data_IF_326721614046
#
_entry.id   IF_326721614046
#
_cell.length_a   1.000
_cell.length_b   1.000
_cell.length_c   1.000
_cell.angle_alpha   90.00
_cell.angle_beta   90.00
_cell.angle_gamma   90.00
#
_symmetry.space_group_name_H-M   'P 1'
#
loop_
_entity.id
_entity.type
_entity.pdbx_description
1 polymer ?
#
# COMPACT_ATOMS: atom_id res chain seq x y z
N UNK A 1 11.04 -13.24 1.93
CA UNK A 1 11.30 -14.33 1.74
C UNK A 1 9.69 -15.07 1.46
N UNK A 2 9.09 -14.46 2.29
CA UNK A 2 7.41 -15.39 2.19
C UNK A 2 6.92 -15.32 1.30
N UNK A 3 6.43 -14.42 0.13
CA UNK A 3 6.23 -14.59 -1.09
C UNK A 3 6.47 -15.55 -1.89
N UNK A 4 8.01 -15.57 -2.28
CA UNK A 4 8.66 -16.84 -3.24
C UNK A 4 8.55 -18.21 -3.09
N UNK A 5 7.69 -18.23 -1.60
CA UNK A 5 7.42 -19.78 -0.91
C UNK A 5 6.82 -19.86 -1.11
N UNK A 6 5.75 -18.74 -1.02
CA UNK A 6 3.94 -18.93 -1.22
C UNK A 6 4.01 -19.59 -2.71
N UNK A 7 4.22 -18.47 -3.43
CA UNK A 7 4.19 -18.62 -5.02
C UNK A 7 4.89 -20.15 -5.52
N UNK A 8 5.78 -20.84 -4.87
CA UNK A 8 6.21 -21.79 -5.16
C UNK A 8 5.29 -22.52 -4.85
N UNK A 9 4.67 -22.40 -3.79
CA UNK A 9 3.57 -24.06 -3.31
C UNK A 9 2.43 -23.63 -4.38
N UNK A 10 1.84 -22.40 -4.70
CA UNK A 10 0.65 -22.51 -5.83
C UNK A 10 1.56 -22.74 -7.15
N UNK A 11 2.43 -22.73 -7.27
CA UNK A 11 2.59 -23.26 -9.03
C UNK A 11 2.84 -24.86 -8.66
N UNK A 12 3.39 -25.46 -7.68
CA UNK A 12 3.43 -26.79 -7.50
C UNK A 12 1.98 -27.18 -7.42
N UNK A 13 1.43 -27.01 -6.68
CA UNK A 13 -0.31 -27.47 -6.61
C UNK A 13 -1.10 -27.69 -7.75
N UNK A 14 -0.73 -25.94 -8.99
CA UNK A 14 -1.56 -26.30 -9.86
C UNK A 14 -0.70 -27.31 -11.15
N UNK A 15 0.70 -27.57 -10.49
CA UNK A 15 1.09 -28.46 -12.06
C UNK A 15 0.05 -30.06 -11.12
N UNK A 16 0.59 -30.56 -10.26
CA UNK A 16 -0.09 -31.59 -9.75
C UNK A 16 -1.62 -31.65 -10.12
N UNK A 17 -2.22 -30.61 -9.44
CA UNK A 17 -3.86 -30.91 -10.03
C UNK A 17 -4.09 -30.58 -11.60
N UNK A 18 -3.23 -29.88 -12.51
CA UNK A 18 -3.74 -29.68 -13.74
C UNK A 18 -4.66 -28.53 -14.36
N UNK A 19 -4.00 -27.55 -13.36
CA UNK A 19 -4.96 -26.37 -13.58
C UNK A 19 -4.81 -25.52 -14.28
N UNK A 20 -5.36 -25.09 -15.34
CA UNK A 20 -5.78 -24.59 -16.33
C UNK A 20 -5.45 -23.28 -16.37
N UNK A 21 -4.57 -22.84 -15.60
CA UNK A 21 -4.09 -21.34 -15.29
C UNK A 21 -2.78 -20.90 -15.19
N UNK A 22 -2.42 -19.95 -15.88
CA UNK A 22 -1.29 -19.25 -16.48
C UNK A 22 -0.67 -19.15 -15.11
N UNK A 23 0.89 -19.48 -15.59
CA UNK A 23 2.25 -19.21 -14.49
C UNK A 23 2.45 -18.10 -14.42
N UNK A 24 2.58 -17.14 -13.17
CA UNK A 24 3.20 -15.96 -13.31
C UNK A 24 4.42 -15.81 -12.22
N UNK A 25 5.36 -14.68 -12.49
CA UNK A 25 6.25 -14.80 -11.48
C UNK A 25 6.43 -13.32 -10.40
N UNK A 26 4.72 -13.54 -10.41
CA UNK A 26 4.22 -12.11 -9.03
C UNK A 26 3.31 -13.38 -8.40
N UNK A 27 3.78 -13.38 -6.87
CA UNK A 27 2.91 -13.65 -6.13
C UNK A 27 1.23 -13.34 -6.01
N UNK A 28 1.10 -11.77 -6.50
CA UNK A 28 -0.29 -11.55 -6.20
C UNK A 28 -0.78 -11.39 -7.23
N UNK A 29 -0.26 -11.38 -8.49
CA UNK A 29 -0.58 -12.28 -10.02
C UNK A 29 -0.91 -13.66 -9.93
N UNK A 30 -0.26 -14.23 -9.95
CA UNK A 30 -0.59 -15.75 -9.66
C UNK A 30 -1.73 -15.58 -8.46
N UNK A 31 -2.42 -15.37 -7.68
CA UNK A 31 -3.19 -14.94 -6.78
C UNK A 31 -4.71 -14.39 -8.13
N UNK A 32 -4.15 -13.22 -8.33
CA UNK A 32 -5.19 -13.00 -9.08
C UNK A 32 -5.72 -14.04 -10.45
N UNK A 33 -4.98 -14.82 -11.31
CA UNK A 33 -5.35 -15.55 -11.62
C UNK A 33 -6.36 -16.70 -11.26
N UNK A 34 -5.36 -17.28 -10.25
CA UNK A 34 -5.86 -18.15 -9.81
C UNK A 34 -7.78 -17.73 -9.08
N UNK A 35 -7.83 -16.82 -8.11
CA UNK A 35 -8.83 -15.99 -7.83
C UNK A 35 -10.16 -15.83 -9.00
N UNK A 36 -9.60 -15.67 -10.32
CA UNK A 36 -10.18 -15.54 -11.32
C UNK A 36 -10.63 -17.15 -11.70
N UNK A 37 -10.17 -17.82 -11.83
CA UNK A 37 -10.37 -19.27 -12.12
C UNK A 37 -11.44 -19.46 -11.30
N UNK A 38 -12.00 -19.46 -10.25
CA UNK A 38 -12.63 -20.03 -9.56
C UNK A 38 -13.77 -18.99 -9.69
N UNK A 39 -13.78 -18.49 -10.33
CA UNK A 39 -14.94 -16.73 -10.69
C UNK A 39 -15.13 -15.92 -9.60
N UNK A 40 -13.95 -15.62 -9.11
CA UNK A 40 -14.20 -14.05 -7.73
C UNK A 40 -13.01 -13.69 -8.20
N UNK A 41 -13.25 -11.99 -7.63
CA UNK A 41 -12.21 -11.01 -7.57
C UNK A 41 -12.10 -10.08 -6.57
N UNK A 42 -12.40 -11.05 -4.76
CA UNK A 42 -11.68 -10.65 -3.80
C UNK A 42 -10.45 -10.37 -3.37
N UNK A 43 -9.59 -10.86 -3.54
CA UNK A 43 -8.10 -10.78 -3.42
C UNK A 43 -7.81 -9.40 -4.38
N UNK A 44 -8.32 -9.67 -5.80
CA UNK A 44 -7.89 -8.92 -6.74
C UNK A 44 -8.48 -7.57 -6.17
N UNK A 45 -9.40 -7.13 -5.91
CA UNK A 45 -10.37 -6.01 -5.59
C UNK A 45 -9.89 -5.20 -4.34
N UNK A 46 -9.58 -6.01 -2.88
CA UNK A 46 -8.79 -5.46 -1.89
C UNK A 46 -7.76 -5.20 -2.47
N UNK A 47 -6.73 -5.59 -3.01
CA UNK A 47 -5.39 -5.46 -3.94
C UNK A 47 -5.31 -4.06 -4.51
N UNK A 48 -6.25 -3.90 -5.02
CA UNK A 48 -6.85 -2.40 -5.51
C UNK A 48 -6.61 -1.53 -5.20
N UNK A 49 -7.73 -2.02 -3.88
CA UNK A 49 -8.36 -0.61 -3.11
C UNK A 49 -6.56 -0.26 -2.12
N UNK A 50 -6.35 -1.18 -1.72
CA UNK A 50 -4.82 -1.42 -0.74
C UNK A 50 -4.12 -0.18 -1.70
N UNK A 51 -3.43 -0.47 -3.13
CA UNK A 51 -2.91 0.16 -4.06
C UNK A 51 -3.54 1.80 -3.83
N UNK A 52 -4.77 1.71 -4.34
CA UNK A 52 -5.39 3.13 -4.28
C UNK A 52 -4.37 4.07 -3.49
N UNK A 53 -4.97 3.19 -2.06
CA UNK A 53 -4.95 4.06 -0.61
C UNK A 53 -3.32 4.10 -0.14
N UNK A 54 -2.33 2.92 -1.12
CA UNK A 54 -0.64 3.64 -1.06
C UNK A 54 -0.65 4.87 -1.57
N UNK A 55 -1.19 4.96 -2.67
CA UNK A 55 -0.89 5.82 -3.50
C UNK A 55 -1.54 7.21 -3.19
N UNK A 56 -2.75 7.47 -2.84
CA UNK A 56 -3.41 8.13 -2.10
C UNK A 56 -2.39 8.73 -0.88
N UNK A 57 -1.95 8.00 0.25
CA UNK A 57 -1.42 8.26 1.14
C UNK A 57 -0.08 9.14 0.73
N UNK A 58 0.45 9.04 -0.33
CA UNK A 58 1.81 9.72 -0.89
C UNK A 58 1.41 11.22 -1.53
N UNK A 59 0.15 11.00 -2.15
CA UNK A 59 -0.19 12.23 -2.83
C UNK A 59 -0.06 13.40 -1.45
N UNK A 60 -1.33 13.06 -0.19
CA UNK A 60 -0.90 14.09 0.22
C UNK A 60 -0.04 14.15 1.38
N UNK A 61 1.05 13.17 1.79
CA UNK A 61 2.38 13.63 2.46
C UNK A 61 3.10 14.29 1.11
N UNK A 62 2.88 14.00 0.29
CA UNK A 62 4.33 15.28 -0.71
C UNK A 62 3.56 16.91 -0.13
N UNK A 63 2.46 17.41 -0.47
CA UNK A 63 2.48 18.84 0.12
C UNK A 63 3.68 19.00 1.49
N UNK A 64 3.20 18.19 2.45
CA UNK A 64 3.87 18.37 3.31
C UNK A 64 5.67 18.75 3.16
N UNK A 65 5.80 17.71 2.35
CA UNK A 65 7.63 17.36 2.24
C UNK A 65 7.95 18.50 1.00
N UNK A 66 6.86 19.35 0.51
CA UNK A 66 7.18 20.10 -0.59
C UNK A 66 7.49 21.39 0.43
N UNK A 67 6.87 21.75 1.47
CA UNK A 67 6.70 22.89 2.35
C UNK A 67 7.95 22.69 2.98
N UNK A 68 8.24 21.53 3.64
CA UNK A 68 9.54 21.31 4.50
C UNK A 68 10.65 21.64 3.51
N UNK A 69 10.72 21.33 2.26
CA UNK A 69 11.94 21.60 1.27
C UNK A 69 11.96 23.18 0.60
N UNK A 70 10.88 23.45 0.57
CA UNK A 70 11.19 25.24 0.16
C UNK A 70 11.65 26.14 1.47
N UNK A 71 11.08 25.65 2.87
CA UNK A 71 11.48 26.32 4.05
C UNK A 71 12.99 26.16 4.46
N UNK A 72 13.43 24.82 4.13
CA UNK A 72 14.54 24.39 3.86
C UNK A 72 15.69 25.09 3.04
N UNK A 73 15.29 25.53 1.94
CA UNK A 73 16.04 25.91 0.30
C UNK A 73 15.89 27.28 0.58
N UNK A 74 14.55 27.80 1.09
CA UNK A 74 14.93 29.58 1.97
C UNK A 74 15.69 30.01 2.55
N UNK A 75 15.63 29.08 3.92
CA UNK A 75 16.60 29.46 5.04
C UNK A 75 17.97 29.35 4.80
N UNK A 76 18.68 27.79 3.88
CA UNK A 76 19.93 27.78 3.86
C UNK A 76 20.53 28.41 2.65
N UNK A 77 19.63 28.92 1.92
CA UNK A 77 20.60 29.75 0.48
C UNK A 77 20.02 31.07 0.01
N UNK A 78 18.94 31.53 0.82
CA UNK A 78 18.38 32.81 0.42
C UNK A 78 18.55 33.74 1.02
N UNK A 79 17.92 33.20 2.39
CA UNK A 79 17.69 34.33 3.43
C UNK A 79 18.23 33.75 5.16
N UNK A 80 19.01 33.85 5.34
CA UNK A 80 19.26 32.92 7.05
C UNK A 80 18.75 33.32 7.84
N UNK A 81 18.31 35.26 8.12
CA UNK A 81 18.05 35.64 9.23
C UNK A 81 16.26 35.67 8.94
N UNK A 82 15.80 35.14 8.23
CA UNK A 82 14.09 35.06 8.10
C UNK A 82 13.76 34.40 9.28
N UNK A 83 12.98 34.95 9.81
CA UNK A 83 12.03 34.46 11.17
C UNK A 83 11.03 33.61 10.88
N UNK A 84 11.56 32.47 10.37
CA UNK A 84 10.58 31.35 10.14
C UNK A 84 9.35 31.22 11.29
N UNK A 85 10.11 31.23 12.87
CA UNK A 85 8.88 31.14 13.60
C UNK A 85 7.99 32.21 13.87
N UNK A 86 8.22 33.50 13.52
CA UNK A 86 7.81 34.64 13.47
C UNK A 86 6.74 34.27 12.05
N UNK A 87 7.41 34.04 10.96
CA UNK A 87 6.28 33.73 9.97
C UNK A 87 5.12 32.53 10.41
N UNK A 88 5.13 31.29 10.70
CA UNK A 88 4.83 30.63 11.42
C UNK A 88 3.59 31.17 12.19
N UNK A 89 3.97 31.69 13.33
CA UNK A 89 2.92 32.52 14.10
C UNK A 89 2.09 33.46 13.26
N UNK A 90 2.03 34.07 12.76
CA UNK A 90 1.59 35.41 11.82
C UNK A 90 0.71 34.88 10.88
N UNK A 91 1.15 33.61 10.28
CA UNK A 91 0.06 32.72 9.09
C UNK A 91 -0.13 31.28 9.79
N UNK A 92 -1.29 30.96 10.43
CA UNK A 92 -2.00 29.94 11.41
C UNK A 92 -1.98 28.82 9.89
N UNK A 93 -2.41 29.04 8.74
CA UNK A 93 -2.43 28.53 7.65
C UNK A 93 -1.22 27.63 7.20
N UNK A 94 -0.42 28.21 7.37
CA UNK A 94 1.28 27.13 7.43
C UNK A 94 1.43 25.78 8.40
N UNK A 95 1.13 26.13 9.67
CA UNK A 95 1.08 24.96 10.67
C UNK A 95 -0.25 23.80 10.02
N UNK A 96 -1.45 24.54 9.96
CA UNK A 96 -2.84 24.06 10.40
C UNK A 96 -2.72 22.81 8.87
N UNK A 97 -2.93 23.83 8.17
CA UNK A 97 -2.72 22.88 6.93
C UNK A 97 -1.62 20.81 7.08
N UNK A 98 -0.46 21.89 7.02
CA UNK A 98 0.36 20.43 7.13
C UNK A 98 0.06 19.86 8.09
N UNK A 99 -0.80 19.85 9.60
CA UNK A 99 -0.88 19.19 10.42
C UNK A 99 -2.14 18.65 10.50
N UNK A 100 -3.19 18.57 9.64
CA UNK A 100 -4.03 18.42 8.84
C UNK A 100 -3.94 16.89 7.62
N UNK A 101 -2.99 17.40 6.98
CA UNK A 101 -2.77 16.30 5.75
C UNK A 101 -1.29 15.15 6.18
N UNK A 102 -0.59 15.60 7.61
CA UNK A 102 -0.26 14.23 8.45
C UNK A 102 -1.30 13.37 8.73
N UNK A 103 -2.40 13.92 9.82
CA UNK A 103 -3.64 13.27 10.02
C UNK A 103 -4.18 12.62 8.87
N UNK A 104 -4.21 13.10 8.21
CA UNK A 104 -5.35 11.80 7.07
C UNK A 104 -4.22 10.96 6.29
N UNK A 105 -2.96 11.04 6.42
CA UNK A 105 -1.90 10.40 6.47
C UNK A 105 -1.31 9.19 6.95
N UNK A 106 -1.60 9.39 8.10
CA UNK A 106 -1.71 8.48 9.33
C UNK A 106 -3.14 7.92 9.26
N UNK A 107 -4.29 8.29 9.34
CA UNK A 107 -5.02 7.46 8.98
C UNK A 107 -4.96 6.59 7.48
N UNK A 108 -4.94 7.10 6.34
CA UNK A 108 -4.35 6.28 5.70
C UNK A 108 -3.64 5.48 5.42
N UNK A 109 -2.53 5.21 6.11
CA UNK A 109 -1.73 4.29 6.55
C UNK A 109 -1.85 3.32 7.48
N UNK A 110 -3.13 3.86 8.65
CA UNK A 110 -3.91 2.69 8.91
C UNK A 110 -4.67 1.55 8.37
N UNK A 111 -5.03 2.60 7.51
CA UNK A 111 -6.27 1.64 6.53
C UNK A 111 -5.39 0.91 5.89
N UNK A 112 -4.18 1.09 5.26
CA UNK A 112 -3.63 0.79 4.46
C UNK A 112 -3.18 -0.78 4.95
N UNK A 113 -2.98 -0.72 6.32
CA UNK A 113 -2.58 -1.92 7.16
C UNK A 113 -3.52 -2.54 7.56
N UNK A 114 -4.77 -2.43 7.78
CA UNK A 114 -5.47 -3.25 8.03
C UNK A 114 -5.94 -3.83 6.48
N UNK A 115 -6.09 -3.38 5.40
CA UNK A 115 -6.48 -3.70 4.35
C UNK A 115 -5.16 -4.86 4.15
N UNK A 116 -4.08 -4.78 4.22
CA UNK A 116 -2.78 -5.61 4.03
C UNK A 116 -3.18 -7.17 5.11
N UNK A 117 -3.75 -6.66 6.26
CA UNK A 117 -3.70 -7.75 6.89
C UNK A 117 -4.84 -8.60 6.82
N UNK A 118 -6.04 -7.97 6.25
CA UNK A 118 -7.34 -8.45 5.53
C UNK A 118 -6.88 -9.45 4.21
N UNK A 119 -6.12 -8.97 3.66
CA UNK A 119 -5.33 -9.63 2.35
C UNK A 119 -4.94 -10.94 3.01
N UNK A 120 -3.72 -10.61 3.56
CA UNK A 120 -2.98 -11.86 3.52
C UNK A 120 -3.17 -12.91 4.98
N UNK A 121 -4.00 -12.20 5.96
CA UNK A 121 -4.40 -13.25 7.04
C UNK A 121 -5.65 -13.56 7.03
N UNK A 122 -6.86 -13.68 5.78
CA UNK A 122 -7.93 -13.86 5.69
C UNK A 122 -8.01 -14.20 4.24
N UNK A 123 -8.45 -13.34 3.13
CA UNK A 123 -8.72 -13.34 2.38
C UNK A 123 -7.50 -14.53 1.22
N UNK A 124 -6.25 -14.53 1.70
CA UNK A 124 -5.56 -15.78 0.98
C UNK A 124 -5.82 -16.83 1.60
N UNK A 125 -5.80 -17.23 2.90
CA UNK A 125 -6.08 -18.41 3.43
C UNK A 125 -7.51 -18.39 2.94
N UNK A 126 -8.53 -18.24 3.10
CA UNK A 126 -9.86 -18.61 2.21
C UNK A 126 -9.93 -18.56 0.79
N UNK A 127 -8.94 -18.44 -0.10
CA UNK A 127 -8.76 -18.52 -1.78
C UNK A 127 -8.12 -20.21 -1.56
N UNK A 128 -6.63 -20.39 -0.78
CA UNK A 128 -6.01 -21.62 -0.74
C UNK A 128 -7.25 -22.41 -0.18
N UNK A 129 -7.92 -22.22 0.99
CA UNK A 129 -9.29 -23.44 1.44
C UNK A 129 -9.73 -23.66 -0.02
N UNK A 130 -10.17 -22.77 -0.62
CA UNK A 130 -11.81 -22.70 -1.72
C UNK A 130 -10.60 -23.52 -2.94
N UNK A 131 -9.55 -23.39 -3.17
CA UNK A 131 -8.33 -24.58 -4.05
C UNK A 131 -7.80 -26.05 -3.54
N UNK A 132 -8.15 -26.05 -2.03
CA UNK A 132 -7.58 -27.23 -1.54
C UNK A 132 -5.88 -27.51 -1.71
N UNK A 133 -5.30 -26.33 -1.32
CA UNK A 133 -4.19 -26.25 -1.51
C UNK A 133 -3.54 -26.73 0.12
N UNK A 134 -4.07 -27.73 0.26
CA UNK A 134 -3.32 -28.30 1.91
C UNK A 134 -1.69 -27.56 1.57
N UNK A 135 -1.77 -27.30 2.90
CA UNK A 135 -0.14 -26.53 3.96
C UNK A 135 0.29 -28.09 4.44
N UNK A 136 1.62 -28.59 3.63
CA UNK A 136 2.39 -29.53 4.59
C UNK A 136 3.18 -28.60 5.35
#
# INVERSE_FOLDING_TARGET
MESSKQLDLLHKHMIQNNLPVQKSDSFDKQCFLLEQYIGEDIFQSTHKKMKTVNILSGVFALPVLLVIIVAYIYTRWIDRKVDIVGLFVDNPILYIIPAVLIVVTLILALFYYSLRKKLYDRIYPELKGKLKINAE
#
